data_IF_975853331070
#
_entry.id   IF_975853331070
#
_cell.length_a   1.000
_cell.length_b   1.000
_cell.length_c   1.000
_cell.angle_alpha   90.00
_cell.angle_beta   90.00
_cell.angle_gamma   90.00
#
_symmetry.space_group_name_H-M   'P 1'
#
loop_
_entity.id
_entity.type
_entity.pdbx_description
1 polymer ?
#
# COMPACT_ATOMS: atom_id res chain seq x y z
N UNK A 1 -8.08 -5.57 5.66
CA UNK A 1 -7.77 -6.85 6.59
C UNK A 1 -7.02 -7.60 6.58
N UNK A 2 -6.87 -8.15 5.24
CA UNK A 2 -5.48 -9.16 5.14
C UNK A 2 -4.40 -8.23 4.82
N UNK A 3 -4.43 -7.16 4.82
CA UNK A 3 -2.70 -6.41 4.75
C UNK A 3 -2.72 -5.92 6.32
N UNK A 4 -3.81 -5.96 7.38
CA UNK A 4 -3.21 -5.57 8.42
C UNK A 4 -3.16 -6.86 9.05
N UNK A 5 -3.46 -8.21 8.82
CA UNK A 5 -3.07 -9.23 9.34
C UNK A 5 -1.20 -9.67 8.81
N UNK A 6 -1.47 -9.10 7.79
CA UNK A 6 0.29 -9.29 6.96
C UNK A 6 1.78 -8.44 8.11
N UNK A 7 0.76 -7.15 8.33
CA UNK A 7 1.02 -6.06 8.58
C UNK A 7 2.01 -6.43 10.62
N UNK A 8 0.89 -7.19 10.65
CA UNK A 8 1.13 -7.62 12.09
C UNK A 8 2.07 -8.79 12.06
N UNK A 9 1.63 -10.03 11.43
CA UNK A 9 2.82 -11.08 11.18
C UNK A 9 4.48 -10.53 10.82
N UNK A 10 4.16 -9.64 9.84
CA UNK A 10 5.66 -9.23 9.44
C UNK A 10 6.30 -8.28 10.50
N UNK A 11 5.31 -7.45 11.61
CA UNK A 11 6.00 -6.94 12.43
C UNK A 11 6.57 -7.43 13.89
N UNK A 12 5.64 -9.02 13.95
CA UNK A 12 6.10 -10.02 14.63
C UNK A 12 7.26 -10.72 14.33
N UNK A 13 8.05 -10.69 13.10
CA UNK A 13 8.91 -11.24 12.79
C UNK A 13 10.27 -10.44 12.84
N UNK A 14 9.92 -9.41 12.74
CA UNK A 14 11.38 -8.66 12.63
C UNK A 14 11.00 -7.45 13.77
N UNK A 15 10.69 -7.67 15.51
CA UNK A 15 10.65 -7.41 16.92
C UNK A 15 11.98 -7.29 17.04
N UNK A 16 12.49 -6.27 17.77
CA UNK A 16 14.18 -6.09 18.14
C UNK A 16 14.92 -6.91 17.21
N UNK A 17 15.22 -5.83 16.45
CA UNK A 17 16.50 -6.16 15.41
C UNK A 17 18.11 -5.49 16.09
N UNK A 18 18.93 -6.64 16.36
CA UNK A 18 20.35 -6.75 16.92
C UNK A 18 21.50 -5.67 15.86
N UNK A 19 21.92 -5.16 16.56
CA UNK A 19 22.53 -4.02 15.83
C UNK A 19 23.70 -4.34 14.88
N UNK A 20 23.78 -5.59 14.58
CA UNK A 20 25.08 -6.34 14.29
C UNK A 20 24.84 -6.53 12.72
N UNK A 21 25.76 -7.67 11.86
CA UNK A 21 25.79 -7.51 10.34
C UNK A 21 24.47 -8.40 10.13
N UNK A 22 24.20 -8.99 11.13
CA UNK A 22 22.72 -9.55 10.85
C UNK A 22 21.48 -9.13 10.89
N UNK A 23 20.91 -8.05 11.78
CA UNK A 23 20.62 -6.53 11.78
C UNK A 23 20.43 -5.94 10.59
N UNK A 24 21.27 -5.75 10.17
CA UNK A 24 21.20 -5.15 8.54
C UNK A 24 20.41 -6.14 7.43
N UNK A 25 20.48 -7.27 7.50
CA UNK A 25 20.16 -8.08 6.74
C UNK A 25 18.44 -8.59 6.78
N UNK A 26 17.87 -8.42 8.23
CA UNK A 26 16.72 -8.44 8.51
C UNK A 26 16.07 -6.40 8.70
N UNK A 27 16.73 -6.02 8.46
CA UNK A 27 16.10 -4.57 7.88
C UNK A 27 15.88 -4.68 6.15
N UNK A 28 17.01 -4.87 5.46
CA UNK A 28 16.77 -5.25 4.24
C UNK A 28 15.60 -5.97 3.90
N UNK A 29 15.31 -6.89 4.14
CA UNK A 29 14.18 -8.36 4.34
C UNK A 29 12.89 -7.48 4.58
N UNK A 30 13.28 -6.68 6.19
CA UNK A 30 11.82 -6.06 6.38
C UNK A 30 11.49 -5.19 4.88
N UNK A 31 11.93 -4.62 4.73
CA UNK A 31 11.42 -3.61 3.46
C UNK A 31 11.12 -4.12 2.11
N UNK A 32 11.96 -4.83 1.71
CA UNK A 32 11.81 -6.08 0.63
C UNK A 32 10.17 -6.81 0.95
N UNK A 33 9.95 -7.03 1.88
CA UNK A 33 8.00 -7.40 2.19
C UNK A 33 7.43 -6.55 2.00
N UNK A 34 7.83 -5.46 2.81
CA UNK A 34 6.41 -4.10 2.89
C UNK A 34 6.19 -3.75 1.24
N UNK A 35 7.25 -3.68 0.53
CA UNK A 35 7.26 -3.27 -0.89
C UNK A 35 6.75 -4.54 -2.11
N UNK A 36 6.87 -5.92 -1.37
CA UNK A 36 6.41 -6.53 -2.62
C UNK A 36 4.39 -6.40 -1.91
N UNK A 37 3.90 -6.71 -0.40
CA UNK A 37 2.72 -6.23 -0.04
C UNK A 37 2.29 -4.87 -0.66
N UNK A 38 2.70 -4.03 -0.82
CA UNK A 38 2.19 -3.03 -1.77
C UNK A 38 2.30 -3.27 -2.97
N UNK A 39 3.19 -4.01 -3.98
CA UNK A 39 2.75 -4.26 -5.10
C UNK A 39 1.45 -5.10 -5.43
N UNK A 40 1.55 -6.47 -4.47
CA UNK A 40 0.46 -6.86 -4.46
C UNK A 40 -1.05 -6.52 -4.17
N UNK A 41 -1.22 -5.60 -3.39
CA UNK A 41 -2.26 -5.19 -2.92
C UNK A 41 -2.24 -4.12 -4.11
N UNK A 42 -1.78 -3.41 -4.77
CA UNK A 42 -1.90 -2.38 -6.07
C UNK A 42 -2.27 -3.88 -7.57
N UNK A 43 -2.47 -4.91 -7.67
CA UNK A 43 -2.99 -5.38 -8.31
C UNK A 43 -4.36 -5.73 -8.65
N UNK A 44 -5.22 -5.65 -7.73
CA UNK A 44 -6.63 -5.71 -7.56
C UNK A 44 -7.60 -4.80 -7.97
N UNK A 45 -6.58 -3.27 -7.97
CA UNK A 45 -7.11 -2.24 -9.16
C UNK A 45 -7.44 -2.82 -10.43
N UNK A 46 -6.31 -3.58 -11.08
CA UNK A 46 -6.61 -3.86 -12.25
C UNK A 46 -8.07 -4.52 -12.74
N UNK A 47 -8.51 -5.39 -11.84
CA UNK A 47 -9.45 -5.97 -11.79
C UNK A 47 -10.67 -5.13 -11.84
N UNK A 48 -10.78 -3.88 -10.41
CA UNK A 48 -11.81 -3.16 -10.75
C UNK A 48 -11.41 -2.23 -11.87
N UNK A 49 -10.77 -1.55 -12.48
CA UNK A 49 -11.10 -1.01 -13.88
C UNK A 49 -11.17 -2.01 -15.00
N UNK A 50 -11.10 -3.12 -15.11
CA UNK A 50 -11.48 -4.23 -15.94
C UNK A 50 -13.58 -4.22 -15.76
N UNK A 51 -13.65 -4.42 -14.37
CA UNK A 51 -15.17 -4.36 -14.51
C UNK A 51 -16.03 -3.19 -14.99
N UNK A 52 -15.11 -1.77 -14.41
CA UNK A 52 -15.97 -0.33 -14.79
C UNK A 52 -16.00 -0.42 -16.39
N UNK A 53 -14.69 -0.99 -17.11
CA UNK A 53 -14.39 -0.65 -18.52
C UNK A 53 -16.00 -0.61 -18.95
N UNK A 54 -17.02 -1.43 -19.28
CA UNK A 54 -17.88 -1.62 -19.92
C UNK A 54 -19.03 -1.05 -19.64
N UNK A 55 -19.11 -0.38 -18.31
CA UNK A 55 -19.93 0.92 -18.37
C UNK A 55 -20.05 2.08 -18.65
N UNK A 56 -17.87 2.52 -18.33
CA UNK A 56 -17.61 3.64 -19.21
C UNK A 56 -17.77 3.58 -20.20
N UNK A 57 -17.67 2.44 -21.41
CA UNK A 57 -17.84 2.75 -22.59
C UNK A 57 -19.51 3.34 -22.72
N UNK A 58 -20.65 2.59 -22.44
CA UNK A 58 -21.67 3.09 -22.39
C UNK A 58 -22.41 4.54 -22.06
N UNK A 59 -21.47 4.87 -21.11
CA UNK A 59 -21.97 5.98 -20.37
C UNK A 59 -21.41 7.42 -21.73
N UNK A 60 -19.61 7.20 -22.01
CA UNK A 60 -19.20 7.77 -23.10
C UNK A 60 -19.57 8.06 -24.22
N UNK A 61 -20.56 6.68 -25.09
CA UNK A 61 -21.52 6.91 -26.22
C UNK A 61 -22.70 7.78 -26.18
N UNK A 62 -22.83 8.11 -24.77
CA UNK A 62 -24.21 9.19 -24.85
C UNK A 62 -23.82 10.50 -24.46
N UNK A 63 -22.50 10.44 -24.37
CA UNK A 63 -21.95 12.17 -24.49
C UNK A 63 -22.00 12.59 -23.02
N UNK A 64 -22.29 12.01 -21.97
CA UNK A 64 -22.64 13.12 -20.68
C UNK A 64 -21.61 13.47 -19.80
N UNK A 65 -19.73 13.07 -20.36
CA UNK A 65 -19.10 13.34 -19.52
C UNK A 65 -17.30 13.39 -20.21
N UNK A 66 -16.67 14.25 -20.01
CA UNK A 66 -15.31 14.32 -20.27
C UNK A 66 -14.82 12.96 -19.95
N UNK A 67 -14.37 12.21 -20.57
CA UNK A 67 -13.52 10.70 -19.99
C UNK A 67 -12.69 11.13 -18.80
N UNK A 68 -11.37 12.07 -18.92
CA UNK A 68 -10.66 12.49 -18.20
C UNK A 68 -11.38 12.70 -16.63
N UNK A 69 -12.19 13.57 -16.37
CA UNK A 69 -12.77 14.22 -15.60
C UNK A 69 -13.02 12.78 -14.44
N UNK A 70 -13.97 11.91 -15.01
CA UNK A 70 -14.53 10.91 -14.49
C UNK A 70 -13.61 9.76 -13.81
N UNK A 71 -12.97 9.50 -14.89
CA UNK A 71 -11.46 8.96 -14.57
C UNK A 71 -10.22 9.66 -12.99
N UNK A 72 -10.12 10.84 -13.63
CA UNK A 72 -9.40 11.58 -12.54
C UNK A 72 -10.10 11.77 -10.98
N UNK A 73 -11.83 11.72 -11.11
CA UNK A 73 -12.18 12.17 -9.73
C UNK A 73 -12.23 10.85 -8.95
N UNK A 74 -12.89 9.44 -9.90
CA UNK A 74 -12.81 8.05 -9.37
C UNK A 74 -11.69 7.62 -9.22
N UNK A 75 -10.70 8.27 -9.81
CA UNK A 75 -9.33 7.03 -9.19
C UNK A 75 -8.53 8.03 -7.91
N UNK A 76 -9.18 9.41 -7.85
CA UNK A 76 -8.53 10.09 -6.62
C UNK A 76 -9.85 9.36 -5.25
N UNK A 77 -10.70 9.63 -5.75
CA UNK A 77 -11.43 8.62 -4.52
C UNK A 77 -11.49 7.65 -4.17
N UNK A 78 -10.89 6.52 -5.13
CA UNK A 78 -10.70 5.24 -4.89
C UNK A 78 -9.23 5.10 -4.10
N UNK A 79 -8.28 5.79 -4.85
CA UNK A 79 -6.49 5.45 -4.34
C UNK A 79 -6.81 6.16 -3.30
N UNK A 80 -7.16 7.42 -2.83
CA UNK A 80 -6.50 8.03 -1.50
C UNK A 80 -7.28 7.42 -0.42
N UNK A 81 -8.59 7.14 -0.04
CA UNK A 81 -8.91 6.77 1.35
C UNK A 81 -8.91 5.11 0.74
N UNK A 82 -8.61 4.21 -0.07
CA UNK A 82 -8.94 2.82 0.17
C UNK A 82 -7.37 2.31 -0.01
N UNK A 83 -6.54 3.10 -0.47
CA UNK A 83 -5.02 2.61 -0.63
C UNK A 83 -4.32 3.31 0.01
N UNK A 84 -3.89 4.58 0.31
CA UNK A 84 -3.18 5.20 0.75
C UNK A 84 -3.19 5.43 2.76
N UNK A 85 -4.24 5.20 2.96
CA UNK A 85 -4.69 5.00 4.51
C UNK A 85 -4.05 3.62 5.06
N UNK A 86 -4.66 2.48 4.21
CA UNK A 86 -3.98 1.68 5.18
C UNK A 86 -2.48 1.02 4.72
N UNK A 87 -1.90 1.82 3.72
CA UNK A 87 -0.64 1.85 3.39
C UNK A 87 0.18 2.24 4.57
N UNK A 88 -0.34 3.71 4.73
CA UNK A 88 0.28 4.55 5.94
C UNK A 88 0.42 3.86 7.34
N UNK A 89 -0.68 3.65 7.89
CA UNK A 89 -1.26 2.79 8.97
C UNK A 89 0.06 1.34 8.86
N UNK A 90 0.24 0.22 7.70
CA UNK A 90 1.04 -0.18 7.43
C UNK A 90 2.57 0.14 7.75
N UNK A 91 2.59 1.39 7.26
CA UNK A 91 4.48 1.98 7.43
C UNK A 91 4.70 2.60 9.02
N UNK A 92 3.57 3.32 9.25
CA UNK A 92 3.49 3.89 10.78
C UNK A 92 3.87 2.20 11.81
N UNK A 93 3.25 0.96 11.75
CA UNK A 93 3.21 -0.09 12.24
C UNK A 93 5.15 -0.41 12.13
N UNK A 94 5.09 -0.51 11.10
CA UNK A 94 6.59 -0.96 10.56
C UNK A 94 7.38 -0.11 11.10
N UNK A 95 7.76 1.04 11.01
CA UNK A 95 8.50 2.14 11.61
C UNK A 95 9.04 1.79 13.23
N UNK A 96 7.68 1.62 13.84
CA UNK A 96 7.78 1.22 15.03
C UNK A 96 8.08 -0.18 15.78
N UNK A 97 8.02 -0.93 15.10
CA UNK A 97 8.28 -2.27 15.18
C UNK A 97 9.75 -2.62 14.74
N UNK A 98 10.24 -1.89 13.33
CA UNK A 98 11.78 -2.23 13.08
C UNK A 98 12.87 -1.53 14.21
N UNK A 99 12.37 -1.02 15.03
CA UNK A 99 13.08 0.16 16.13
C UNK A 99 14.42 0.87 15.08
N UNK A 100 13.54 1.50 13.69
CA UNK A 100 14.44 2.60 13.59
C UNK A 100 14.36 3.78 14.27
N UNK A 101 15.53 4.19 15.13
CA UNK A 101 15.71 4.93 16.06
C UNK A 101 14.66 6.32 15.70
N UNK A 102 14.37 6.79 16.90
CA UNK A 102 13.73 7.95 16.71
C UNK A 102 15.37 9.00 16.64
N UNK A 103 15.56 10.05 15.69
CA UNK A 103 16.75 10.03 15.58
C UNK A 103 16.53 11.63 16.67
N UNK A 104 17.00 11.32 17.69
CA UNK A 104 17.11 12.14 18.80
C UNK A 104 18.18 11.83 19.68
N UNK A 105 19.23 11.60 19.55
CA UNK A 105 20.10 10.94 20.50
C UNK A 105 21.26 10.33 19.64
N UNK A 106 21.84 10.52 18.18
CA UNK A 106 23.22 10.87 17.84
C UNK A 106 23.49 12.34 17.03
#
# INVERSE_FOLDING_TARGET
FTTSLFAVLVGAIYFDLDDGQSGIQNRVGAFFFIVMNMVFGNMSAIDLFMKERPIFLHEKTNGYYRTLAYFLGKSLCDIVPMRILPTAVFACVTYWMVGLTPELDR
#
